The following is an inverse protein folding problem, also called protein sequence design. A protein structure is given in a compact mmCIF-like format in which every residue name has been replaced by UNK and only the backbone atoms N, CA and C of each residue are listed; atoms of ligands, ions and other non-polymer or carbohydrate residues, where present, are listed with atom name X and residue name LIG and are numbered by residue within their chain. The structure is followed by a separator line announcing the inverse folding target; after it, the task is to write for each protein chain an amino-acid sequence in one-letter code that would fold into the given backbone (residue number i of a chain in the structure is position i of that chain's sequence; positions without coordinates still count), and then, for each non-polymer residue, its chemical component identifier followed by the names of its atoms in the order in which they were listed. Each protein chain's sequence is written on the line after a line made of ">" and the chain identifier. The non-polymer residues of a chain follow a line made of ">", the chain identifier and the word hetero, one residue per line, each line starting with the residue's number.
data_IF_123402442562
#
_entry.id   IF_123402442562
#
_cell.length_a   1.000
_cell.length_b   1.000
_cell.length_c   1.000
_cell.angle_alpha   90.00
_cell.angle_beta   90.00
_cell.angle_gamma   90.00
#
_symmetry.space_group_name_H-M   'P 1'
#
loop_
_entity.id
_entity.type
_entity.pdbx_description
1 polymer ?
#
# COMPACT_ATOMS: atom_id res chain seq x y z
N UNK A 1 13.73 11.68 14.07
CA UNK A 1 12.64 12.28 15.16
C UNK A 1 11.85 11.21 15.22
N UNK A 2 11.93 10.68 16.86
CA UNK A 2 10.63 9.58 17.35
C UNK A 2 9.14 10.16 17.37
N UNK A 3 8.44 9.79 16.89
CA UNK A 3 7.15 10.37 17.13
C UNK A 3 6.51 9.58 18.97
N UNK A 4 5.88 10.98 19.81
CA UNK A 4 5.22 10.41 20.67
C UNK A 4 4.80 9.33 21.11
N UNK A 5 3.54 8.67 20.05
CA UNK A 5 3.15 7.53 19.87
C UNK A 5 3.68 6.39 19.93
N UNK A 6 5.02 6.27 19.22
CA UNK A 6 6.22 5.23 19.31
C UNK A 6 6.70 4.81 20.48
N UNK A 7 7.02 5.40 21.50
CA UNK A 7 6.88 4.93 22.81
C UNK A 7 5.98 4.06 23.36
N UNK A 8 4.82 4.66 23.46
CA UNK A 8 4.18 3.72 24.26
C UNK A 8 3.28 2.34 22.97
N UNK A 9 3.39 2.62 21.46
CA UNK A 9 2.59 1.06 21.07
C UNK A 9 4.02 0.43 20.38
N UNK A 10 4.97 1.01 20.54
CA UNK A 10 5.82 -0.46 20.34
C UNK A 10 6.01 -1.61 20.54
N UNK A 11 6.00 -2.94 19.63
CA UNK A 11 5.79 -4.42 20.05
C UNK A 11 7.43 -4.57 20.32
N UNK A 12 7.33 -5.28 21.71
CA UNK A 12 8.78 -5.77 22.38
C UNK A 12 9.05 -7.56 21.62
N UNK A 13 7.64 -7.88 21.47
CA UNK A 13 7.95 -9.56 20.63
C UNK A 13 7.03 -9.71 19.88
N UNK A 14 7.32 -10.46 18.74
CA UNK A 14 6.19 -10.60 17.75
C UNK A 14 5.22 -11.41 18.46
N UNK A 15 3.71 -11.67 17.88
CA UNK A 15 3.20 -12.62 18.30
C UNK A 15 3.65 -13.80 17.77
N UNK A 16 3.63 -15.04 18.38
CA UNK A 16 3.56 -16.64 17.99
C UNK A 16 2.56 -16.79 16.58
N UNK A 17 3.81 -17.33 15.52
CA UNK A 17 3.13 -17.34 14.29
C UNK A 17 4.09 -17.97 13.31
N UNK A 18 3.68 -18.64 12.13
CA UNK A 18 4.20 -20.23 11.39
C UNK A 18 5.82 -19.39 11.27
N UNK A 19 6.93 -20.77 11.10
CA UNK A 19 8.15 -20.06 11.02
C UNK A 19 8.64 -19.38 10.10
N UNK A 20 8.26 -19.79 8.69
CA UNK A 20 8.25 -18.99 7.67
C UNK A 20 7.92 -17.77 7.87
N UNK A 21 6.86 -17.30 8.25
CA UNK A 21 6.35 -15.56 8.31
C UNK A 21 7.78 -14.79 9.27
N UNK A 22 8.47 -15.79 10.38
CA UNK A 22 9.28 -14.98 10.61
C UNK A 22 10.90 -15.22 10.40
N UNK A 23 11.12 -16.35 9.47
CA UNK A 23 12.01 -16.44 8.54
C UNK A 23 11.80 -14.84 7.50
N UNK A 24 10.91 -14.96 7.05
CA UNK A 24 10.98 -13.40 6.37
C UNK A 24 11.18 -11.94 6.69
N UNK A 25 10.41 -12.04 7.49
CA UNK A 25 10.65 -10.65 9.10
C UNK A 25 12.21 -10.89 9.73
N UNK A 26 12.70 -11.74 9.65
CA UNK A 26 13.90 -11.70 9.69
C UNK A 26 15.35 -11.49 8.79
N UNK A 27 14.56 -11.64 7.11
CA UNK A 27 15.11 -11.43 6.44
C UNK A 27 15.33 -10.20 6.01
N UNK A 28 14.01 -9.67 6.27
CA UNK A 28 13.96 -8.15 6.12
C UNK A 28 14.23 -7.38 6.74
N UNK A 29 14.74 -7.64 8.18
CA UNK A 29 14.94 -6.96 9.22
C UNK A 29 16.65 -6.54 9.29
N UNK A 30 17.59 -7.90 8.85
CA UNK A 30 18.63 -7.95 8.19
C UNK A 30 18.97 -6.87 6.98
N UNK A 31 18.12 -7.02 6.08
CA UNK A 31 18.37 -6.17 4.86
C UNK A 31 18.19 -4.25 5.02
N UNK A 32 17.14 -4.21 5.87
CA UNK A 32 16.83 -2.98 6.57
C UNK A 32 17.82 -2.43 7.67
N UNK A 33 18.30 -3.24 8.39
CA UNK A 33 19.31 -2.66 8.83
C UNK A 33 21.25 -2.85 8.56
N UNK A 34 20.98 -3.35 7.36
CA UNK A 34 22.36 -2.87 6.25
C UNK A 34 22.06 -1.46 5.42
N UNK A 35 21.14 -1.01 5.85
CA UNK A 35 20.69 0.31 4.86
C UNK A 35 20.45 1.51 5.97
N UNK A 36 20.69 1.40 6.87
CA UNK A 36 19.99 2.01 8.21
C UNK A 36 18.22 2.38 8.41
N UNK A 37 17.61 1.33 8.10
CA UNK A 37 16.54 1.29 8.24
C UNK A 37 15.61 0.72 9.06
N UNK A 38 14.92 1.39 10.07
CA UNK A 38 14.13 0.40 11.26
C UNK A 38 12.99 -0.22 10.77
N UNK A 39 13.02 -1.34 11.25
CA UNK A 39 11.53 -2.54 11.36
C UNK A 39 11.15 -2.07 12.17
N UNK A 40 9.76 -1.81 12.51
CA UNK A 40 8.57 -1.23 13.77
C UNK A 40 7.86 -1.99 13.21
N UNK A 41 7.49 -1.97 14.93
CA UNK A 41 5.95 -2.77 14.75
C UNK A 41 5.25 -2.08 16.05
N UNK A 42 3.94 -1.57 15.47
CA UNK A 42 3.01 -1.12 16.40
C UNK A 42 1.82 -1.85 17.15
N UNK A 43 1.78 -2.23 18.65
CA UNK A 43 0.25 -2.61 18.86
C UNK A 43 -1.01 -2.02 18.27
N UNK A 44 -1.10 -0.89 18.29
CA UNK A 44 -2.15 -0.70 17.32
C UNK A 44 -2.57 -1.55 15.80
N UNK A 45 -3.63 -0.78 15.66
CA UNK A 45 -4.36 -1.27 13.94
C UNK A 45 -3.42 -0.47 12.97
N UNK A 46 -2.99 0.67 13.33
CA UNK A 46 -2.82 1.65 12.52
C UNK A 46 -1.10 2.13 12.89
N UNK A 47 -0.38 2.84 12.23
CA UNK A 47 0.67 3.24 12.36
C UNK A 47 0.94 4.92 11.80
N UNK A 48 1.40 6.21 12.32
CA UNK A 48 1.43 7.31 11.73
C UNK A 48 2.95 7.43 11.23
N UNK A 49 2.63 8.35 10.17
CA UNK A 49 4.13 8.50 9.59
C UNK A 49 4.89 9.87 10.22
N UNK A 50 4.04 10.72 10.52
CA UNK A 50 3.97 11.82 10.95
C UNK A 50 2.89 12.23 12.26
N UNK A 51 3.58 12.93 13.32
CA UNK A 51 3.16 13.71 14.44
C UNK A 51 1.58 14.35 14.29
N UNK A 52 1.60 14.83 12.87
CA UNK A 52 0.54 15.66 12.31
C UNK A 52 -0.83 14.48 12.16
N UNK A 53 -0.25 13.46 11.55
CA UNK A 53 -1.61 12.25 10.61
C UNK A 53 -2.82 12.32 11.97
N UNK A 54 -3.72 12.21 11.04
CA UNK A 54 -5.26 12.20 12.11
C UNK A 54 -5.48 11.02 12.02
N UNK A 55 -5.68 10.37 10.56
CA UNK A 55 -6.15 9.14 10.73
C UNK A 55 -4.72 8.39 9.76
N UNK A 56 -4.79 7.22 11.07
CA UNK A 56 -2.89 6.18 10.55
C UNK A 56 -3.09 5.10 9.72
N UNK A 57 -2.48 4.94 8.88
CA UNK A 57 -2.67 3.97 7.79
C UNK A 57 -1.68 2.63 8.49
N UNK A 58 -2.47 0.98 7.98
CA UNK A 58 -2.03 -0.08 8.08
C UNK A 58 -0.62 -0.46 8.29
N UNK A 59 0.56 0.28 7.49
CA UNK A 59 1.81 0.50 7.18
C UNK A 59 2.29 1.60 6.75
N UNK A 60 3.55 1.80 6.77
CA UNK A 60 4.17 2.70 5.67
C UNK A 60 5.49 2.13 5.94
N UNK A 61 6.18 2.71 4.67
CA UNK A 61 7.77 3.21 4.06
C UNK A 61 7.95 4.17 3.93
N UNK A 62 9.25 4.80 5.11
CA UNK A 62 9.53 6.39 4.82
C UNK A 62 11.19 5.56 4.48
N UNK A 63 11.72 6.82 3.37
CA UNK A 63 13.09 6.80 3.11
C UNK A 63 13.54 8.24 3.40
N UNK A 64 12.99 9.02 4.35
CA UNK A 64 13.43 10.10 4.72
C UNK A 64 14.08 10.49 5.82
N UNK A 65 13.64 11.17 6.93
CA UNK A 65 14.00 11.41 8.55
C UNK A 65 13.57 10.29 8.98
N UNK A 66 12.82 9.34 8.98
CA UNK A 66 12.59 8.31 9.71
C UNK A 66 13.27 6.80 9.18
N UNK A 67 13.84 7.27 8.13
CA UNK A 67 14.54 5.68 7.94
C UNK A 67 13.83 4.14 8.12
N UNK A 68 12.30 4.32 8.07
CA UNK A 68 11.47 3.13 8.15
C UNK A 68 10.77 2.36 7.52
N UNK A 69 10.36 1.47 8.10
CA UNK A 69 8.91 0.46 7.56
C UNK A 69 8.12 0.56 9.12
N UNK A 70 7.13 0.75 8.84
CA UNK A 70 6.33 0.51 10.05
C UNK A 70 4.97 -0.11 9.68
N UNK A 71 4.41 -1.16 10.84
CA UNK A 71 3.04 -1.69 10.47
C UNK A 71 2.29 -1.79 11.87
N UNK A 72 0.87 -1.88 11.80
CA UNK A 72 0.50 -2.21 13.03
C UNK A 72 -0.44 -3.48 12.96
N UNK A 73 0.23 -4.28 14.10
CA UNK A 73 0.06 -5.59 13.99
C UNK A 73 -1.41 -5.82 15.33
N UNK A 74 -2.06 -5.19 15.19
CA UNK A 74 -3.78 -5.44 15.93
C UNK A 74 -4.85 -5.66 14.99
N UNK A 75 -4.78 -6.45 14.19
CA UNK A 75 -5.18 -6.96 13.13
C UNK A 75 -5.05 -8.72 12.61
N UNK A 76 -5.90 -9.35 12.26
CA UNK A 76 -5.66 -10.87 11.60
C UNK A 76 -4.16 -10.71 11.33
N UNK A 77 -3.52 -12.08 11.64
CA UNK A 77 -2.25 -12.18 10.83
C UNK A 77 -1.72 -12.20 9.45
N UNK A 78 -2.88 -12.40 8.51
CA UNK A 78 -2.53 -12.88 7.18
C UNK A 78 -2.82 -10.96 6.96
N UNK A 79 -3.59 -10.55 7.22
CA UNK A 79 -4.00 -8.74 6.74
C UNK A 79 -2.33 -7.95 7.14
N UNK A 80 -2.20 -7.82 8.29
CA UNK A 80 -0.71 -6.84 8.63
C UNK A 80 0.02 -7.46 8.34
N UNK A 81 0.16 -8.63 7.81
CA UNK A 81 1.33 -9.48 7.31
C UNK A 81 1.55 -8.89 5.89
N UNK A 82 0.45 -9.60 5.04
CA UNK A 82 0.39 -8.84 3.87
C UNK A 82 0.97 -7.06 3.68
N UNK A 83 0.10 -5.81 4.82
CA UNK A 83 0.46 -4.81 4.46
C UNK A 83 2.49 -4.44 4.63
N UNK A 84 2.97 -5.45 5.87
CA UNK A 84 3.85 -5.78 6.01
C UNK A 84 5.27 -6.40 4.18
N UNK A 85 4.78 -7.26 4.08
CA UNK A 85 4.88 -7.88 2.74
C UNK A 85 5.39 -6.65 1.82
N UNK A 86 4.47 -5.96 1.63
CA UNK A 86 4.30 -4.79 0.83
C UNK A 86 5.12 -3.56 1.14
N UNK A 87 5.44 -3.27 2.04
CA UNK A 87 6.12 -2.05 2.74
C UNK A 87 7.56 -2.60 2.61
N UNK A 88 7.84 -3.68 2.49
CA UNK A 88 9.24 -4.19 2.54
C UNK A 88 9.62 -4.13 0.94
N UNK A 89 8.53 -4.63 0.10
CA UNK A 89 8.78 -3.87 -0.99
C UNK A 89 9.02 -3.14 -1.87
N UNK A 90 8.39 -1.85 -1.22
CA UNK A 90 9.13 -0.26 -1.16
C UNK A 90 10.14 0.16 -0.75
N UNK A 91 10.39 -0.80 0.13
CA UNK A 91 12.04 -0.53 0.56
C UNK A 91 13.16 -1.19 -0.16
N UNK A 92 12.72 -2.36 -0.75
CA UNK A 92 13.27 -2.59 -1.96
C UNK A 92 13.40 -2.32 -3.31
N UNK A 93 12.70 -1.64 -3.49
CA UNK A 93 12.60 -0.71 -4.77
C UNK A 93 13.40 0.61 -4.52
N UNK A 94 13.20 1.09 -3.38
CA UNK A 94 14.06 2.19 -2.98
C UNK A 94 15.67 2.48 -2.90
N UNK A 95 16.06 0.81 -2.36
CA UNK A 95 17.45 0.15 -2.38
C UNK A 95 17.67 -0.44 -3.69
N UNK A 96 17.29 -0.85 -4.42
CA UNK A 96 17.35 -1.24 -5.69
C UNK A 96 18.08 -0.40 -6.87
N UNK A 97 16.57 0.77 -6.84
CA UNK A 97 17.20 1.96 -7.66
C UNK A 97 16.24 3.26 -6.90
N UNK A 98 17.07 3.74 -6.34
CA UNK A 98 16.82 5.00 -5.52
C UNK A 98 16.41 5.95 -6.83
N UNK A 99 16.99 6.27 -7.79
CA UNK A 99 16.69 7.49 -8.65
C UNK A 99 15.83 7.24 -9.22
N UNK A 100 14.87 5.91 -9.69
CA UNK A 100 13.62 5.86 -9.90
C UNK A 100 12.66 5.98 -9.21
N UNK A 101 13.19 5.06 -7.83
CA UNK A 101 12.07 5.29 -7.03
C UNK A 101 11.60 6.76 -6.65
N UNK A 102 13.08 7.57 -6.28
CA UNK A 102 12.37 8.90 -6.01
C UNK A 102 11.82 9.97 -7.28
N UNK A 103 12.51 9.62 -8.24
CA UNK A 103 11.56 10.53 -10.03
C UNK A 103 10.02 10.01 -9.64
N UNK A 104 9.72 8.55 -9.13
CA UNK A 104 8.81 8.46 -9.32
C UNK A 104 8.08 9.29 -8.16
N UNK A 105 8.65 9.60 -6.95
CA UNK A 105 7.70 9.90 -5.69
C UNK A 105 7.44 11.59 -6.07
N UNK A 106 8.31 12.18 -6.51
CA UNK A 106 8.01 13.61 -7.31
C UNK A 106 6.87 13.67 -8.08
N UNK A 107 6.32 12.47 -9.11
CA UNK A 107 5.09 13.14 -9.61
C UNK A 107 4.22 12.41 -9.15
N UNK A 108 3.99 11.28 -7.95
CA UNK A 108 3.75 10.62 -7.01
C UNK A 108 2.50 11.99 -6.29
N UNK A 109 3.81 12.67 -5.84
CA UNK A 109 2.91 14.06 -4.73
C UNK A 109 1.66 14.99 -5.69
N UNK A 110 1.97 14.95 -6.76
CA UNK A 110 0.80 16.17 -7.35
C UNK A 110 -0.73 15.10 -7.53
N UNK A 111 -0.67 13.88 -7.57
CA UNK A 111 -1.64 13.37 -7.50
C UNK A 111 -2.67 13.54 -6.10
N UNK A 112 -1.85 13.77 -4.79
CA UNK A 112 -2.63 13.92 -3.90
C UNK A 112 -2.60 15.03 -3.70
N UNK A 113 -2.20 16.48 -4.03
CA UNK A 113 -2.28 17.80 -4.28
C UNK A 113 -2.90 18.24 -5.10
N UNK A 114 -3.55 17.26 -6.24
CA UNK A 114 -5.00 17.44 -6.91
C UNK A 114 -6.16 16.86 -6.42
N UNK A 115 -5.97 15.67 -5.54
CA UNK A 115 -7.71 15.23 -4.46
C UNK A 115 -7.46 16.50 -3.48
N UNK A 116 -6.78 16.95 -2.77
CA UNK A 116 -6.59 17.97 -2.06
C UNK A 116 -6.92 19.86 -2.52
N UNK A 117 -7.70 19.58 -3.67
CA UNK A 117 -8.19 21.23 -4.20
C UNK A 117 -6.93 21.14 -5.03
N UNK A 118 -5.75 21.21 -4.98
CA UNK A 118 -5.22 22.15 -5.93
C UNK A 118 -5.35 21.94 -7.34
N UNK A 119 -5.02 22.88 -8.23
CA UNK A 119 -4.87 23.39 -9.32
C UNK A 119 -3.61 22.34 -10.08
N UNK A 120 -3.80 21.68 -10.40
CA UNK A 120 -3.32 20.37 -11.61
C UNK A 120 -3.65 20.45 -13.10
N UNK A 121 -2.68 20.23 -13.62
CA UNK A 121 -2.61 19.96 -15.40
C UNK A 121 -3.47 18.88 -15.81
N UNK A 122 -4.28 18.38 -16.17
CA UNK A 122 -4.50 17.04 -17.01
C UNK A 122 -3.30 16.21 -17.31
N UNK A 123 -2.38 16.98 -18.04
CA UNK A 123 -1.29 16.36 -18.22
C UNK A 123 -0.36 15.47 -17.09
N UNK A 124 -0.08 16.58 -16.42
CA UNK A 124 0.29 16.45 -14.85
C UNK A 124 -0.26 15.08 -14.12
N UNK A 125 -1.83 15.38 -14.06
CA UNK A 125 -2.51 14.55 -12.87
C UNK A 125 -2.45 12.86 -13.89
N UNK A 126 -2.40 12.68 -15.76
CA UNK A 126 -1.87 12.00 -16.08
C UNK A 126 -0.53 10.79 -15.80
N UNK A 127 -0.03 12.16 -15.26
CA UNK A 127 1.78 11.66 -15.75
C UNK A 127 1.99 11.23 -14.20
N UNK A 128 1.09 11.84 -13.28
CA UNK A 128 1.37 11.36 -11.90
C UNK A 128 0.62 9.99 -11.43
N UNK A 129 -0.56 9.93 -12.18
CA UNK A 129 -1.36 8.49 -11.72
C UNK A 129 -0.57 7.71 -12.26
N UNK A 130 -0.17 7.76 -13.29
CA UNK A 130 1.18 6.54 -14.39
C UNK A 130 2.39 6.46 -13.15
N UNK A 131 2.75 7.34 -12.52
CA UNK A 131 3.94 7.45 -11.52
C UNK A 131 3.29 6.57 -10.39
N UNK A 132 2.20 6.73 -9.63
CA UNK A 132 1.34 5.66 -8.84
C UNK A 132 1.20 4.43 -8.82
N UNK A 133 0.36 3.93 -10.65
CA UNK A 133 0.47 2.89 -11.30
C UNK A 133 1.86 1.86 -11.06
N UNK A 134 3.07 2.78 -11.35
CA UNK A 134 4.34 2.24 -12.01
C UNK A 134 5.29 1.70 -10.82
N UNK A 135 4.87 2.73 -9.25
CA UNK A 135 5.43 2.40 -8.12
C UNK A 135 4.62 0.93 -7.80
N UNK A 136 3.07 1.28 -7.69
CA UNK A 136 2.53 0.26 -7.11
C UNK A 136 2.22 -0.82 -7.62
N UNK A 137 2.48 -1.13 -9.13
CA UNK A 137 2.36 -2.28 -9.67
C UNK A 137 3.94 -3.06 -9.49
N UNK A 138 5.15 -2.44 -9.16
CA UNK A 138 6.20 -3.35 -9.20
C UNK A 138 6.28 -4.07 -7.83
N UNK A 139 6.59 -3.01 -6.80
CA UNK A 139 5.69 -3.18 -5.14
C UNK A 139 4.60 -4.70 -5.62
N UNK A 140 3.58 -4.67 -6.02
CA UNK A 140 2.48 -5.84 -5.75
C UNK A 140 3.10 -6.90 -6.30
N UNK A 141 3.89 -6.54 -7.75
CA UNK A 141 4.67 -8.26 -8.39
C UNK A 141 5.84 -8.45 -7.56
N UNK A 142 6.34 -7.98 -6.73
CA UNK A 142 7.62 -8.29 -5.88
C UNK A 142 6.71 -8.46 -4.69
N UNK A 143 5.81 -8.42 -4.21
CA UNK A 143 5.09 -9.11 -3.26
C UNK A 143 4.36 -9.97 -3.33
N UNK A 144 3.92 -10.28 -4.48
CA UNK A 144 3.44 -11.76 -5.29
C UNK A 144 4.91 -13.00 -5.08
N UNK A 145 5.84 -12.77 -5.72
CA UNK A 145 6.78 -13.72 -5.58
C UNK A 145 7.37 -14.03 -4.19
N UNK A 146 7.43 -13.16 -3.10
CA UNK A 146 7.88 -13.04 -1.89
C UNK A 146 7.27 -13.80 -1.23
N UNK A 147 5.52 -13.76 -1.41
CA UNK A 147 4.32 -14.69 -1.13
C UNK A 147 4.31 -16.10 -1.63
N UNK A 148 5.13 -16.18 -3.25
CA UNK A 148 5.04 -17.61 -3.52
C UNK A 148 6.39 -18.17 -2.61
N UNK A 149 7.61 -17.58 -2.69
CA UNK A 149 8.74 -17.78 -2.06
C UNK A 149 8.71 -18.32 -1.43
N UNK A 150 7.85 -18.08 -0.28
CA UNK A 150 8.08 -17.74 1.40
C UNK A 150 6.67 -18.81 1.90
N UNK A 151 6.12 -19.32 0.40
CA UNK A 151 4.72 -20.24 0.79
C UNK A 151 3.79 -20.14 2.01
N UNK A 152 3.37 -18.89 1.83
CA UNK A 152 2.61 -18.38 3.15
C UNK A 152 0.95 -19.07 2.66
N UNK A 153 0.96 -19.83 3.60
CA UNK A 153 0.11 -20.55 3.85
C UNK A 153 -1.32 -20.29 3.66
N UNK A 154 -1.86 -19.19 4.18
CA UNK A 154 -3.41 -18.43 4.63
C UNK A 154 -3.11 -16.67 3.45
N UNK A 155 -1.97 -17.09 2.72
CA UNK A 155 -2.58 -15.80 1.80
C UNK A 155 -2.64 -16.70 -0.06
N UNK A 156 -3.53 -16.20 -0.19
CA UNK A 156 -4.09 -17.23 -1.26
C UNK A 156 -3.48 -16.19 -2.79
N UNK A 157 -2.32 -16.32 -3.42
CA UNK A 157 -1.63 -15.31 -4.53
C UNK A 157 -2.69 -14.99 -5.62
N UNK A 158 -3.63 -15.50 -6.24
CA UNK A 158 -4.49 -14.99 -7.14
C UNK A 158 -5.53 -13.80 -6.12
N UNK A 159 -5.77 -14.49 -5.50
CA UNK A 159 -6.98 -13.11 -4.46
C UNK A 159 -6.25 -11.97 -4.40
N UNK A 160 -4.79 -11.69 -3.61
CA UNK A 160 -3.98 -10.61 -3.63
C UNK A 160 -3.37 -9.88 -4.71
N UNK A 161 -3.53 -10.74 -5.70
CA UNK A 161 -2.85 -10.20 -7.48
C UNK A 161 -4.51 -8.99 -8.01
N UNK A 162 -5.85 -10.10 -7.72
CA UNK A 162 -7.24 -9.41 -7.58
C UNK A 162 -7.71 -8.27 -6.86
N UNK A 163 -6.79 -8.11 -5.17
CA UNK A 163 -7.05 -7.28 -4.50
C UNK A 163 -6.01 -6.00 -5.04
N UNK A 164 -4.78 -6.28 -5.37
CA UNK A 164 -3.82 -5.46 -5.97
C UNK A 164 -4.21 -4.50 -6.86
N UNK A 165 -4.76 -5.69 -8.31
CA UNK A 165 -5.44 -5.10 -9.28
C UNK A 165 -6.00 -4.10 -9.25
N UNK A 166 -7.33 -4.14 -8.06
CA UNK A 166 -8.59 -3.39 -7.59
C UNK A 166 -7.50 -2.02 -7.45
N UNK A 167 -6.60 -2.31 -6.63
CA UNK A 167 -6.23 -0.67 -6.16
C UNK A 167 -5.59 0.18 -7.16
N UNK A 168 -4.70 -0.51 -8.08
CA UNK A 168 -4.13 0.04 -9.15
C UNK A 168 -5.11 0.94 -10.15
N UNK A 169 -6.48 0.31 -10.32
CA UNK A 169 -7.57 0.87 -10.89
C UNK A 169 -8.30 1.55 -10.51
N UNK A 170 -8.33 2.24 -8.80
CA UNK A 170 -8.58 2.38 -7.99
C UNK A 170 -8.25 4.07 -8.37
N UNK A 171 -6.94 3.73 -8.72
CA UNK A 171 -6.50 5.61 -8.86
C UNK A 171 -6.87 5.73 -10.38
N UNK A 172 -7.39 5.44 -11.19
CA UNK A 172 -7.70 5.75 -12.64
C UNK A 172 -9.28 5.54 -12.54
N UNK A 173 -10.95 5.43 -11.76
CA UNK A 173 -11.49 5.78 -10.99
C UNK A 173 -11.91 7.05 -10.00
N UNK A 174 -10.54 7.29 -9.53
CA UNK A 174 -10.60 8.55 -8.66
C UNK A 174 -10.22 9.73 -9.34
N UNK A 175 -10.32 9.39 -10.55
CA UNK A 175 -9.42 10.85 -11.76
C UNK A 175 -11.11 11.20 -12.05
N UNK A 176 -12.08 10.43 -11.89
CA UNK A 176 -13.53 11.13 -12.63
C UNK A 176 -14.03 11.61 -10.84
N UNK A 177 -13.82 11.30 -9.85
CA UNK A 177 -14.70 11.67 -8.83
C UNK A 177 -13.88 12.84 -7.84
N UNK A 178 -12.63 13.14 -8.14
CA UNK A 178 -11.88 13.53 -7.28
C UNK A 178 -12.15 13.45 -5.39
N UNK A 179 -12.20 12.07 -4.94
CA UNK A 179 -11.99 11.84 -3.93
C UNK A 179 -11.39 10.49 -3.61
N UNK A 180 -10.79 10.63 -2.71
CA UNK A 180 -10.45 9.41 -1.50
C UNK A 180 -11.23 8.38 -1.62
N UNK A 181 -11.43 7.28 -1.34
CA UNK A 181 -12.55 5.85 -0.78
C UNK A 181 -11.69 4.86 -0.05
N UNK A 182 -11.52 5.21 0.87
CA UNK A 182 -11.12 4.43 2.10
C UNK A 182 -11.34 2.52 1.54
N UNK A 183 -10.97 1.91 1.91
CA UNK A 183 -11.48 0.10 1.30
C UNK A 183 -12.48 -0.26 0.22
N UNK A 184 -12.41 0.42 -0.40
CA UNK A 184 -13.10 0.19 -1.65
C UNK A 184 -12.15 -1.26 -2.73
N UNK A 185 -10.51 -1.18 -2.83
CA UNK A 185 -10.00 -2.31 -2.84
C UNK A 185 -10.29 -3.60 -2.00
N UNK A 186 -10.59 -3.41 -1.02
CA UNK A 186 -11.23 -4.02 -0.21
C UNK A 186 -12.11 -5.18 -0.22
N UNK A 187 -13.39 -4.39 -0.37
CA UNK A 187 -14.62 -4.72 -1.18
C UNK A 187 -14.72 -5.53 -1.85
N UNK A 188 -15.09 -7.16 -1.62
CA UNK A 188 -15.45 -8.58 -2.44
C UNK A 188 -16.13 -8.08 -3.94
N UNK A 189 -17.16 -7.29 -3.85
CA UNK A 189 -17.69 -6.64 -5.13
C UNK A 189 -16.66 -6.16 -6.07
N UNK A 190 -15.46 -5.76 -5.54
CA UNK A 190 -14.60 -4.60 -6.76
C UNK A 190 -14.04 -5.60 -7.21
N UNK A 191 -12.93 -6.07 -6.00
CA UNK A 191 -11.77 -7.18 -5.98
C UNK A 191 -12.08 -8.64 -7.05
N UNK A 192 -12.95 -8.83 -6.85
CA UNK A 192 -13.82 -10.20 -7.67
C UNK A 192 -13.45 -9.77 -9.04
N UNK A 193 -13.77 -8.34 -9.50
CA UNK A 193 -14.25 -8.04 -10.48
C UNK A 193 -13.16 -7.26 -11.58
N UNK A 194 -11.90 -7.90 -10.42
CA UNK A 194 -10.32 -8.17 -11.39
C UNK A 194 -10.02 -8.69 -12.02
N UNK A 195 -9.03 -8.72 -12.68
CA UNK A 195 -8.21 -10.40 -13.42
C UNK A 195 -7.29 -10.42 -12.37
N UNK A 196 -6.75 -11.84 -11.93
CA UNK A 196 -6.52 -12.76 -11.55
C UNK A 196 -4.40 -12.71 -12.25
N UNK A 197 -3.98 -11.57 -12.88
CA UNK A 197 -3.05 -11.31 -13.21
C UNK A 197 -2.85 -9.91 -13.74
N UNK A 198 -1.52 -9.69 -13.44
CA UNK A 198 -1.40 -8.39 -13.30
C UNK A 198 -1.27 -7.43 -15.20
N UNK A 199 -1.70 -6.76 -15.28
CA UNK A 199 -2.06 -5.71 -16.68
C UNK A 199 -0.56 -5.20 -16.75
N UNK A 200 -1.01 -5.20 -17.72
CA UNK A 200 0.37 -3.67 -18.80
C UNK A 200 -0.34 -2.62 -18.50
N UNK A 201 -1.66 -2.53 -18.91
CA UNK A 201 -2.18 -0.59 -18.87
C UNK A 201 -3.91 -0.81 -17.65
N UNK A 202 -3.25 0.12 -16.89
CA UNK A 202 -4.62 0.29 -16.42
C UNK A 202 -5.29 2.06 -16.54
N UNK A 203 -4.63 2.53 -17.20
CA UNK A 203 -5.75 3.75 -17.16
C UNK A 203 -7.22 3.56 -17.99
N UNK A 204 -7.97 2.36 -18.38
CA UNK A 204 -8.98 2.14 -18.37
C UNK A 204 -9.84 1.55 -17.68
N UNK A 205 -10.81 1.40 -17.22
CA UNK A 205 -11.98 0.38 -16.94
C UNK A 205 -12.86 -0.29 -17.42
N UNK A 206 -12.59 -1.83 -17.15
CA UNK A 206 -13.59 -2.14 -17.71
C UNK A 206 -15.10 -1.98 -17.45
N UNK A 207 -16.02 -2.09 -18.18
CA UNK A 207 -17.27 -1.58 -17.74
C UNK A 207 -18.02 -2.34 -16.44
N UNK A 208 -17.59 -3.77 -16.25
CA UNK A 208 -18.04 -4.20 -14.96
C UNK A 208 -17.13 -3.95 -13.50
N UNK A 209 -16.33 -3.80 -13.69
CA UNK A 209 -15.20 -2.92 -12.58
C UNK A 209 -15.57 -1.78 -12.20
N UNK A 210 -15.98 -0.23 -13.60
CA UNK A 210 -16.35 0.54 -13.09
C UNK A 210 -18.13 0.62 -12.22
N UNK A 211 -18.60 -0.16 -12.55
CA UNK A 211 -19.94 -0.25 -12.27
C UNK A 211 -20.11 -0.85 -10.82
N UNK A 212 -18.84 -1.77 -10.53
CA UNK A 212 -18.65 -2.36 -9.29
C UNK A 212 -18.02 -1.31 -8.38
N UNK A 213 -16.88 -0.25 -9.09
CA UNK A 213 -17.02 0.92 -8.22
C UNK A 213 -17.63 2.44 -7.63
N UNK A 214 -18.38 2.19 -8.75
CA UNK A 214 -19.96 3.09 -8.69
C UNK A 214 -20.56 2.92 -7.73
N UNK A 215 -20.86 1.42 -7.61
CA UNK A 215 -21.65 0.77 -6.65
C UNK A 215 -21.87 0.90 -5.20
N UNK A 216 -20.45 0.98 -4.59
CA UNK A 216 -19.39 1.14 -3.61
C UNK A 216 -19.65 2.31 -2.95
N UNK A 217 -19.00 3.17 -4.00
CA UNK A 217 -18.81 4.39 -3.70
C UNK A 217 -19.42 5.27 -3.11
N UNK A 218 -21.11 5.22 -4.33
CA UNK A 218 -22.31 5.86 -4.12
C UNK A 218 -22.89 5.16 -2.63
N UNK A 219 -22.92 3.89 -2.67
CA UNK A 219 -23.27 3.81 -0.48
C UNK A 219 -22.38 4.51 -0.11
N UNK A 220 -20.93 4.71 -0.18
CA UNK A 220 -20.06 5.41 1.04
C UNK A 220 -20.48 6.87 0.95
N UNK A 221 -21.21 7.30 0.11
CA UNK A 221 -21.44 8.85 -0.56
C UNK A 221 -22.65 9.04 0.30
N UNK A 222 -23.22 8.12 0.87
CA UNK A 222 -25.20 8.18 0.70
C UNK A 222 -25.06 8.25 2.39
N UNK A 223 -23.94 7.54 3.05
CA UNK A 223 -23.77 6.96 4.10
C UNK A 223 -23.29 8.09 5.28
N UNK A 224 -22.15 9.40 4.09
CA UNK A 224 -21.91 10.39 4.85
C UNK A 224 -22.01 11.85 5.13
N UNK A 225 -23.48 11.63 4.48
CA UNK A 225 -24.48 12.85 4.60
C UNK A 225 -25.42 12.84 6.01
#
# INVERSE_FOLDING_TARGET
>A
MKLKSDKILRVKRLPKMPKNYLDYINSVRKKAKAHGIEVFFSKGKTVFDSDEDIVGTGGFFCNDELKRIATGINNPLELWFIIFIHESCHMDQWIEDREWFLSKMDDYSKFFDWLDGKKVSKKELEKSRQAIVDIEKDCEMRSVEKIKKYKFKNINAKEYIQKANCYLFLYTFMLKRRKWYNHVYGNAKCWKSCPSTFKKDYSKLSMRLNKAFEMVTNKIDTESK
#
